data_IF_197359259798
#
_entry.id   IF_197359259798
#
_cell.length_a   1.000
_cell.length_b   1.000
_cell.length_c   1.000
_cell.angle_alpha   90.00
_cell.angle_beta   90.00
_cell.angle_gamma   90.00
#
_symmetry.space_group_name_H-M   'P 1'
#
loop_
_entity.id
_entity.type
_entity.pdbx_description
1 polymer ?
#
# COMPACT_ATOMS: atom_id res chain seq x y z
N UNK A 1 -1.75 16.94 -1.64
CA UNK A 1 -1.09 16.30 -2.38
C UNK A 1 -2.34 15.99 -3.45
N UNK A 2 -2.33 15.31 -4.49
CA UNK A 2 -3.84 15.00 -5.39
C UNK A 2 -3.72 13.92 -5.59
N UNK A 3 -2.60 12.70 -5.36
CA UNK A 3 -2.21 11.52 -5.58
C UNK A 3 -3.68 10.48 -5.92
N UNK A 4 -4.37 10.70 -5.27
CA UNK A 4 -5.66 10.09 -4.78
C UNK A 4 -6.31 10.02 -6.03
N UNK A 5 -6.20 11.46 -6.55
CA UNK A 5 -7.23 11.60 -7.76
C UNK A 5 -7.30 10.42 -9.33
N UNK A 6 -6.30 9.53 -9.30
CA UNK A 6 -5.70 8.87 -10.69
C UNK A 6 -5.26 7.60 -10.18
N UNK A 7 -6.18 6.58 -10.93
CA UNK A 7 -5.84 5.40 -10.82
C UNK A 7 -4.17 4.85 -11.03
N UNK A 8 -3.94 4.31 -9.85
CA UNK A 8 -2.50 3.67 -9.95
C UNK A 8 -1.79 3.03 -11.12
N UNK A 9 -3.04 2.14 -12.02
CA UNK A 9 -2.77 1.40 -12.65
C UNK A 9 -2.67 2.11 -14.37
N UNK A 10 -4.06 2.47 -14.28
CA UNK A 10 -4.68 3.48 -15.67
C UNK A 10 -4.54 5.05 -15.05
N UNK A 11 -3.68 5.62 -15.22
CA UNK A 11 -3.43 7.09 -15.00
C UNK A 11 -4.30 8.35 -15.91
N UNK A 12 -5.17 7.41 -16.80
CA UNK A 12 -6.46 7.82 -17.58
C UNK A 12 -7.96 7.69 -16.54
N UNK A 13 -7.46 7.32 -16.18
CA UNK A 13 -9.16 7.24 -15.15
C UNK A 13 -8.69 7.68 -13.93
N UNK A 14 -9.56 8.46 -13.06
CA UNK A 14 -9.96 9.15 -12.06
C UNK A 14 -10.57 8.10 -10.85
N UNK A 15 -9.66 7.57 -9.94
CA UNK A 15 -9.99 7.10 -9.13
C UNK A 15 -11.37 7.49 -7.81
N UNK A 16 -12.08 6.10 -8.20
CA UNK A 16 -13.56 6.42 -7.79
C UNK A 16 -13.12 6.63 -5.97
N UNK A 17 -14.79 7.29 -5.25
CA UNK A 17 -14.50 7.03 -3.92
C UNK A 17 -15.11 6.14 -3.56
N UNK A 18 -15.56 5.35 -4.19
CA UNK A 18 -16.78 4.30 -4.22
C UNK A 18 -15.57 2.83 -2.94
N UNK A 19 -16.07 2.44 -1.57
CA UNK A 19 -15.58 1.64 -1.11
C UNK A 19 -14.75 0.74 -1.55
N UNK A 20 -15.77 0.00 -2.66
CA UNK A 20 -15.24 -1.72 -3.19
C UNK A 20 -14.27 -1.08 -4.40
N UNK A 21 -13.81 -0.14 -4.46
CA UNK A 21 -12.70 0.32 -5.78
C UNK A 21 -11.42 0.67 -5.11
N UNK A 22 -11.08 0.65 -3.45
CA UNK A 22 -10.22 0.81 -3.07
C UNK A 22 -9.24 -0.73 -2.25
N UNK A 23 -7.50 0.13 -2.23
CA UNK A 23 -6.95 -0.89 -1.31
C UNK A 23 -5.96 -0.17 -0.81
N UNK A 24 -5.55 -0.72 0.46
CA UNK A 24 -4.69 0.06 0.94
C UNK A 24 -3.05 -0.79 1.08
N UNK A 25 -2.37 0.14 0.83
CA UNK A 25 -0.57 -0.90 0.92
C UNK A 25 0.04 0.14 1.61
N UNK A 26 0.56 -0.12 2.87
CA UNK A 26 1.34 0.54 3.64
C UNK A 26 0.73 1.81 4.55
N UNK A 27 -0.59 0.98 4.73
CA UNK A 27 -1.68 2.60 5.38
C UNK A 27 -1.78 3.27 4.29
N UNK A 28 -1.77 3.47 3.08
CA UNK A 28 -1.75 4.72 2.13
C UNK A 28 -3.12 3.67 1.10
N UNK A 29 -3.77 4.62 1.24
CA UNK A 29 -5.42 3.99 0.14
C UNK A 29 -4.62 4.45 -1.10
N UNK A 30 -5.22 3.81 -1.85
CA UNK A 30 -5.39 3.49 -3.06
C UNK A 30 -6.43 4.02 -3.74
N UNK A 31 -7.21 4.40 -4.88
CA UNK A 31 -8.48 4.29 -5.38
C UNK A 31 -8.42 4.16 -7.24
N UNK A 32 -9.16 3.22 -7.10
CA UNK A 32 -8.83 2.81 -8.72
C UNK A 32 -10.52 3.31 -9.22
N UNK A 33 -10.24 3.38 -10.68
CA UNK A 33 -11.73 3.95 -11.93
C UNK A 33 -12.48 2.61 -11.63
N UNK A 34 -12.02 1.34 -12.04
CA UNK A 34 -12.86 0.30 -12.26
C UNK A 34 -11.87 -1.04 -11.54
N UNK A 35 -12.89 -2.13 -11.45
CA UNK A 35 -12.64 -3.40 -10.53
C UNK A 35 -11.43 -4.04 -11.67
N UNK A 36 -11.39 -3.97 -13.04
CA UNK A 36 -10.48 -4.47 -13.60
C UNK A 36 -9.03 -4.04 -12.95
N UNK A 37 -8.73 -2.45 -12.97
CA UNK A 37 -7.45 -1.88 -12.26
C UNK A 37 -7.23 -2.30 -11.33
N UNK A 38 -8.20 -2.31 -10.46
CA UNK A 38 -7.77 -2.72 -8.95
C UNK A 38 -7.58 -3.85 -9.00
N UNK A 39 -7.95 -5.16 -9.75
CA UNK A 39 -7.39 -6.81 -9.66
C UNK A 39 -6.09 -6.77 -9.86
N UNK A 40 -5.74 -6.05 -11.20
CA UNK A 40 -4.50 -6.08 -11.48
C UNK A 40 -3.50 -5.00 -10.53
N UNK A 41 -3.61 -4.07 -9.96
CA UNK A 41 -2.67 -3.71 -8.72
C UNK A 41 -2.99 -4.75 -7.45
N UNK A 42 -3.90 -5.13 -7.09
CA UNK A 42 -4.21 -6.26 -6.16
C UNK A 42 -2.87 -8.02 -5.97
N UNK A 43 -3.15 -7.77 -7.80
CA UNK A 43 -2.06 -9.42 -7.69
C UNK A 43 -0.54 -8.84 -7.29
N UNK A 44 -0.01 -7.78 -7.93
CA UNK A 44 1.27 -6.88 -7.64
C UNK A 44 1.72 -5.85 -7.05
N UNK A 45 0.94 -5.06 -5.98
CA UNK A 45 0.94 -3.99 -5.92
C UNK A 45 2.16 -3.12 -5.70
N UNK A 46 3.61 -4.47 -5.77
CA UNK A 46 4.82 -3.71 -5.56
C UNK A 46 5.42 -3.50 -7.44
N UNK A 47 4.11 -3.20 -8.38
CA UNK A 47 4.39 -2.77 -9.57
C UNK A 47 4.16 -1.03 -9.33
N UNK A 48 3.07 -0.70 -8.68
CA UNK A 48 2.04 0.22 -9.09
C UNK A 48 2.18 0.75 -8.08
N UNK A 49 2.73 0.92 -6.47
CA UNK A 49 2.65 2.27 -5.39
C UNK A 49 3.81 2.70 -5.41
N UNK A 50 4.67 2.94 -6.59
CA UNK A 50 5.85 3.76 -6.35
C UNK A 50 6.77 3.45 -5.47
N UNK A 51 7.13 4.40 -4.52
CA UNK A 51 7.85 4.71 -2.91
C UNK A 51 6.96 4.46 -2.03
N UNK A 52 7.09 3.50 -1.36
CA UNK A 52 6.51 3.24 0.23
C UNK A 52 7.05 3.71 1.13
N UNK A 53 6.85 3.78 2.04
CA UNK A 53 7.63 4.37 3.70
C UNK A 53 7.45 3.14 4.50
N UNK A 54 8.73 3.24 4.67
CA UNK A 54 8.72 1.68 5.89
C UNK A 54 7.90 2.36 7.38
N UNK A 55 6.75 1.27 7.69
CA UNK A 55 5.89 2.04 9.12
C UNK A 55 7.05 1.98 10.11
N UNK A 56 7.63 0.81 10.37
CA UNK A 56 8.69 1.09 11.50
C UNK A 56 9.66 2.31 11.71
N UNK A 57 10.96 2.18 10.57
CA UNK A 57 11.67 3.55 11.14
C UNK A 57 11.43 4.57 9.69
N UNK A 58 10.18 4.45 8.99
CA UNK A 58 10.00 6.05 8.17
C UNK A 58 10.77 5.89 7.00
N UNK A 59 11.51 5.23 6.46
CA UNK A 59 12.15 5.21 5.21
C UNK A 59 11.67 5.05 4.35
N UNK A 60 11.84 5.66 2.86
CA UNK A 60 11.42 5.30 1.98
C UNK A 60 11.65 3.91 0.72
N UNK A 61 11.20 3.82 0.27
CA UNK A 61 12.13 2.68 -0.41
C UNK A 61 11.09 1.93 -1.73
N UNK A 62 11.99 1.30 -2.88
CA UNK A 62 11.08 1.03 -4.06
C UNK A 62 10.62 -0.52 -4.03
N UNK A 63 9.39 -1.02 -3.46
CA UNK A 63 9.34 -2.18 -2.90
C UNK A 63 9.65 -3.18 -4.40
N UNK A 64 9.30 -4.39 -4.41
CA UNK A 64 10.08 -5.20 -5.10
C UNK A 64 9.37 -6.80 -5.01
N UNK A 65 9.17 -7.28 -5.80
CA UNK A 65 8.86 -8.90 -5.34
C UNK A 65 9.83 -9.38 -4.42
N UNK A 66 10.90 -8.69 -3.95
CA UNK A 66 11.35 -9.37 -2.47
C UNK A 66 11.63 -9.06 -1.99
N UNK A 67 10.60 -7.91 -1.62
CA UNK A 67 10.95 -7.20 -0.43
C UNK A 67 9.95 -7.39 0.84
N UNK A 68 10.49 -7.87 1.83
CA UNK A 68 9.88 -8.26 3.14
C UNK A 68 8.29 -7.93 2.99
N UNK A 69 7.56 -9.00 3.57
CA UNK A 69 5.94 -8.37 3.72
C UNK A 69 5.31 -9.17 4.89
N UNK A 70 4.21 -8.20 4.97
CA UNK A 70 3.69 -9.13 6.40
C UNK A 70 1.86 -8.54 5.73
N UNK A 71 0.99 -9.36 5.76
CA UNK A 71 -0.40 -9.39 5.39
C UNK A 71 -0.94 -8.91 6.38
N UNK A 72 -1.26 -8.00 7.25
CA UNK A 72 -2.08 -7.27 8.37
C UNK A 72 -3.57 -6.80 7.82
N UNK A 73 -4.33 -6.36 9.17
CA UNK A 73 -5.64 -5.92 9.15
C UNK A 73 -5.41 -4.60 8.15
N UNK A 74 -5.93 -4.88 7.09
CA UNK A 74 -6.06 -3.24 6.28
C UNK A 74 -5.28 -3.20 5.05
N UNK A 75 -4.98 -4.24 4.71
CA UNK A 75 -3.83 -4.53 3.36
C UNK A 75 -2.21 -4.90 3.96
N UNK A 76 -1.59 -5.37 3.05
CA UNK A 76 -0.46 -5.48 3.23
C UNK A 76 0.52 -4.40 3.52
N UNK A 77 1.79 -4.71 4.17
CA UNK A 77 2.37 -3.82 4.29
C UNK A 77 3.80 -4.85 3.75
N UNK A 78 5.15 -3.52 3.69
CA UNK A 78 5.76 -4.30 2.66
C UNK A 78 7.20 -3.04 3.64
N UNK A 79 8.04 -3.95 3.90
CA UNK A 79 9.50 -3.55 4.60
C UNK A 79 10.52 -3.25 3.66
N UNK A 80 11.74 -1.99 3.64
CA UNK A 80 12.77 -1.93 3.49
C UNK A 80 13.92 -2.99 3.65
N UNK A 81 13.57 -3.69 4.52
CA UNK A 81 14.74 -4.92 5.48
C UNK A 81 14.14 -5.68 6.30
N UNK A 82 14.20 -6.73 6.31
CA UNK A 82 13.97 -8.01 7.16
C UNK A 82 13.85 -7.75 8.82
N UNK A 83 14.98 -7.14 8.93
CA UNK A 83 14.63 -6.58 10.49
C UNK A 83 13.47 -5.26 10.53
N UNK A 84 13.37 -4.74 9.98
CA UNK A 84 12.28 -3.83 10.08
C UNK A 84 11.03 -5.03 10.30
N UNK A 85 10.39 -4.99 9.38
CA UNK A 85 9.53 -6.53 9.24
C UNK A 85 9.46 -7.55 10.45
N UNK A 86 10.69 -8.35 11.09
CA UNK A 86 10.85 -8.49 12.31
C UNK A 86 10.32 -7.39 13.39
N UNK A 87 10.49 -6.23 13.40
CA UNK A 87 10.12 -5.22 14.45
C UNK A 87 8.62 -5.29 14.51
N UNK A 88 8.18 -5.48 13.09
CA UNK A 88 6.67 -4.96 13.30
C UNK A 88 6.19 -6.04 14.07
N UNK A 89 6.58 -6.96 13.09
CA UNK A 89 5.71 -8.77 13.92
C UNK A 89 6.01 -8.59 15.46
N UNK A 90 6.73 -7.79 16.02
CA UNK A 90 7.02 -8.19 17.73
C UNK A 90 5.52 -7.30 18.26
N UNK A 91 5.59 -6.36 17.41
CA UNK A 91 4.30 -5.51 17.91
C UNK A 91 3.68 -4.30 17.07
N UNK A 92 2.55 -5.39 16.40
CA UNK A 92 2.00 -4.33 15.00
C UNK A 92 1.34 -3.29 15.24
N UNK A 93 0.55 -3.00 16.47
CA UNK A 93 -0.07 -2.46 17.00
C UNK A 93 0.38 -1.15 16.87
N UNK A 94 1.61 -1.09 17.56
CA UNK A 94 2.93 0.12 17.68
C UNK A 94 2.75 0.81 16.19
N UNK A 95 3.02 -0.06 15.30
CA UNK A 95 3.55 0.69 14.06
C UNK A 95 3.00 0.50 12.65
N UNK A 96 1.52 0.01 12.94
CA UNK A 96 0.62 -0.02 11.95
C UNK A 96 -0.05 1.31 11.77
N UNK A 97 -0.39 1.23 10.54
CA UNK A 97 -0.93 2.73 10.22
C UNK A 97 -2.14 3.40 10.15
N UNK A 98 -3.10 4.06 11.16
CA UNK A 98 -4.04 4.34 11.37
C UNK A 98 -4.89 5.45 10.85
N UNK A 99 -5.73 5.53 10.38
CA UNK A 99 -6.62 6.41 9.42
C UNK A 99 -7.69 6.82 9.92
N UNK A 100 -7.57 8.10 10.45
CA UNK A 100 -9.05 7.99 11.10
C UNK A 100 -10.39 8.40 9.56
N UNK A 101 -11.12 8.31 9.71
CA UNK A 101 -11.92 7.86 8.44
C UNK A 101 -13.22 9.59 8.33
#
# INVERSE_FOLDING_TARGET
MQRALYDPVDPQLLGSLAPDLQFRVNGEVYRFGDEKTLRRFMQEPELWCGLLRDPVNGSRFRPSTRSPRVYFVGGPYYFASDSTRDRFLDDPGRYEVKRAL
#
